data_IF_812486529491
#
_entry.id   IF_812486529491
#
_cell.length_a   1.000
_cell.length_b   1.000
_cell.length_c   1.000
_cell.angle_alpha   90.00
_cell.angle_beta   90.00
_cell.angle_gamma   90.00
#
_symmetry.space_group_name_H-M   'P 1'
#
loop_
_entity.id
_entity.type
_entity.pdbx_description
1 polymer ?
#
# COMPACT_ATOMS: atom_id res chain seq x y z
N UNK A 1 -56.05 63.17 -16.03
CA UNK A 1 -54.98 62.01 -16.37
C UNK A 1 -53.61 61.96 -16.50
N UNK A 2 -53.12 61.90 -15.56
CA UNK A 2 -51.50 61.54 -15.95
C UNK A 2 -51.44 60.11 -15.14
N UNK A 3 -51.24 58.99 -15.57
CA UNK A 3 -50.92 57.68 -15.16
C UNK A 3 -49.62 57.87 -14.65
N UNK A 4 -49.18 57.15 -13.62
CA UNK A 4 -47.76 56.28 -12.99
C UNK A 4 -47.41 54.99 -13.91
N UNK A 5 -46.01 55.23 -14.05
CA UNK A 5 -45.08 54.02 -14.15
C UNK A 5 -43.97 54.54 -14.31
N UNK A 6 -42.97 53.99 -13.72
CA UNK A 6 -42.60 52.70 -12.84
C UNK A 6 -41.28 52.64 -12.68
N UNK A 7 -41.04 52.65 -10.97
CA UNK A 7 -39.14 52.49 -11.07
C UNK A 7 -38.73 50.74 -10.78
N UNK A 8 -37.97 50.98 -11.69
CA UNK A 8 -37.41 49.20 -12.58
C UNK A 8 -36.69 49.12 -11.23
N UNK A 9 -36.47 48.44 -9.89
CA UNK A 9 -35.73 48.46 -8.91
C UNK A 9 -34.61 47.28 -9.55
N UNK A 10 -33.25 47.04 -9.92
CA UNK A 10 -32.37 46.38 -10.41
C UNK A 10 -31.48 45.80 -9.45
N UNK A 11 -32.70 44.36 -8.78
CA UNK A 11 -31.88 43.70 -7.48
C UNK A 11 -30.73 42.55 -7.86
N UNK A 12 -29.58 43.03 -7.93
CA UNK A 12 -28.44 42.25 -8.09
C UNK A 12 -28.55 40.95 -7.47
N UNK A 13 -28.23 40.24 -8.07
CA UNK A 13 -28.16 38.41 -7.66
C UNK A 13 -27.08 38.41 -6.32
N UNK A 14 -26.91 38.69 -4.95
CA UNK A 14 -26.34 37.93 -4.09
C UNK A 14 -25.67 36.35 -4.28
N UNK A 15 -24.67 36.47 -4.87
CA UNK A 15 -23.82 35.23 -4.75
C UNK A 15 -23.92 34.60 -3.55
N UNK A 16 -24.24 33.83 -3.15
CA UNK A 16 -23.95 33.03 -1.36
C UNK A 16 -22.81 32.09 -2.48
N UNK A 17 -21.75 32.31 -2.12
CA UNK A 17 -20.24 31.49 -1.99
C UNK A 17 -20.81 30.49 -0.99
N UNK A 18 -21.24 29.16 -1.64
CA UNK A 18 -21.28 28.13 -0.47
C UNK A 18 -19.83 27.74 0.01
N UNK A 19 -19.25 27.89 1.26
CA UNK A 19 -18.00 27.67 1.85
C UNK A 19 -18.58 25.90 1.80
N UNK A 20 -17.03 25.44 0.67
CA UNK A 20 -16.61 24.44 0.80
C UNK A 20 -16.11 23.43 2.32
N UNK A 21 -17.19 22.84 3.11
CA UNK A 21 -16.58 22.63 4.31
C UNK A 21 -15.73 21.07 4.23
N UNK A 22 -14.02 21.62 4.22
CA UNK A 22 -13.44 20.41 4.52
C UNK A 22 -13.65 19.60 5.73
N UNK A 23 -14.46 18.71 5.79
CA UNK A 23 -14.76 17.47 6.70
C UNK A 23 -13.15 17.42 7.40
N UNK A 24 -12.57 17.57 8.31
CA UNK A 24 -11.81 16.91 9.01
C UNK A 24 -11.98 15.95 9.56
N UNK A 25 -11.26 14.41 9.48
CA UNK A 25 -11.53 13.32 10.31
C UNK A 25 -11.85 13.84 11.76
N UNK A 26 -13.02 12.77 12.06
CA UNK A 26 -13.37 13.01 13.71
C UNK A 26 -11.74 12.35 14.49
N UNK A 27 -11.44 13.28 15.17
CA UNK A 27 -10.37 12.40 16.16
C UNK A 27 -10.37 11.33 16.85
N UNK A 28 -11.72 10.91 17.37
CA UNK A 28 -11.89 9.75 18.08
C UNK A 28 -11.89 7.84 17.04
N UNK A 29 -11.85 8.62 15.81
CA UNK A 29 -11.88 6.94 14.93
C UNK A 29 -10.33 7.12 14.46
N UNK A 30 -9.21 8.39 14.46
CA UNK A 30 -8.09 7.80 14.35
C UNK A 30 -7.53 7.41 15.19
N UNK A 31 -7.99 7.87 16.90
CA UNK A 31 -7.32 7.10 18.29
C UNK A 31 -8.07 5.46 17.95
N UNK A 32 -8.89 5.10 18.15
CA UNK A 32 -9.20 4.00 17.70
C UNK A 32 -8.46 2.78 17.22
N UNK A 33 -8.10 3.43 15.83
CA UNK A 33 -7.44 2.61 14.65
C UNK A 33 -5.81 2.91 15.58
N UNK A 34 -5.59 3.38 15.76
CA UNK A 34 -4.02 3.47 16.16
C UNK A 34 -4.09 2.39 17.63
N UNK A 35 -4.62 2.18 18.39
CA UNK A 35 -5.15 0.98 19.58
C UNK A 35 -5.10 -0.12 18.69
N UNK A 36 -5.76 0.11 17.80
CA UNK A 36 -5.93 -1.39 16.86
C UNK A 36 -4.49 -1.37 16.31
N UNK A 37 -4.21 -0.92 15.87
CA UNK A 37 -2.49 -1.06 15.00
C UNK A 37 -1.47 -1.48 15.81
N UNK A 38 -1.69 -1.06 17.04
CA UNK A 38 -0.79 -1.59 18.15
C UNK A 38 -1.11 -2.94 18.89
N UNK A 39 -2.58 -3.46 18.63
CA UNK A 39 -2.91 -5.21 18.57
C UNK A 39 -2.79 -5.50 17.62
N UNK A 40 -2.26 -5.32 16.58
CA UNK A 40 -1.75 -5.76 15.12
C UNK A 40 -0.61 -5.91 15.23
N UNK A 41 0.51 -4.98 15.85
CA UNK A 41 1.69 -5.54 15.82
C UNK A 41 2.22 -6.23 16.76
N UNK A 42 1.57 -6.51 17.57
CA UNK A 42 1.74 -7.92 18.62
C UNK A 42 1.21 -8.35 18.10
N UNK A 43 0.24 -8.79 17.11
CA UNK A 43 -0.10 -9.75 16.76
C UNK A 43 0.53 -10.62 15.48
N UNK A 44 1.21 -9.51 14.59
CA UNK A 44 2.22 -9.76 13.96
C UNK A 44 3.85 -9.89 13.83
N UNK A 45 3.83 -9.76 15.54
CA UNK A 45 5.56 -9.59 15.91
C UNK A 45 6.69 -10.53 15.88
N UNK A 46 5.91 -11.55 15.05
CA UNK A 46 6.73 -12.77 14.74
C UNK A 46 6.74 -13.09 13.36
N UNK A 47 6.40 -12.22 12.74
CA UNK A 47 6.35 -12.07 11.38
C UNK A 47 6.43 -10.89 10.46
N UNK A 48 6.84 -10.53 9.07
CA UNK A 48 7.35 -9.41 8.84
C UNK A 48 5.71 -9.13 8.13
N UNK A 49 4.77 -8.08 8.28
CA UNK A 49 3.73 -7.36 8.09
C UNK A 49 4.06 -6.27 7.13
N UNK A 50 4.02 -6.86 5.70
CA UNK A 50 3.90 -5.73 4.63
C UNK A 50 2.58 -5.25 3.83
N UNK A 51 2.55 -4.08 4.29
CA UNK A 51 1.50 -2.94 3.92
C UNK A 51 1.77 -2.73 2.27
N UNK A 52 1.14 -3.04 0.88
CA UNK A 52 0.89 -2.36 -0.22
C UNK A 52 0.42 -1.20 -0.48
N UNK A 53 0.42 -0.32 -1.17
CA UNK A 53 -0.80 1.25 -1.00
C UNK A 53 -0.12 1.44 -2.46
N UNK A 54 -1.19 1.92 -3.42
CA UNK A 54 -1.11 2.25 -4.45
C UNK A 54 -2.66 3.04 -5.26
N UNK A 55 -2.23 3.55 -6.28
CA UNK A 55 -3.79 3.84 -6.91
C UNK A 55 -3.96 2.43 -8.20
N UNK A 56 -5.64 2.06 -8.37
CA UNK A 56 -5.83 1.42 -8.85
C UNK A 56 -5.53 1.00 -10.07
N UNK A 57 -5.05 -0.47 -10.59
CA UNK A 57 -3.87 -0.48 -11.37
C UNK A 57 -2.43 -0.45 -11.69
N UNK A 58 -2.22 -0.29 -10.52
CA UNK A 58 -0.62 0.16 -10.61
C UNK A 58 0.07 -1.28 -10.61
N UNK A 59 -0.39 -2.15 -10.67
CA UNK A 59 -0.32 -3.63 -10.29
C UNK A 59 0.33 -4.52 -9.16
N UNK A 60 -0.35 -3.55 -7.88
CA UNK A 60 0.05 -4.27 -6.25
C UNK A 60 -0.63 -6.05 -6.64
N UNK A 61 -1.57 -6.23 -7.19
CA UNK A 61 -2.07 -7.86 -7.33
C UNK A 61 -0.91 -8.77 -8.37
N UNK A 62 -0.63 -8.09 -9.37
CA UNK A 62 0.56 -8.63 -10.16
C UNK A 62 2.04 -9.18 -9.27
N UNK A 63 2.28 -7.97 -8.71
CA UNK A 63 3.56 -7.92 -8.39
C UNK A 63 3.46 -9.23 -6.62
N UNK A 64 2.54 -8.96 -5.90
CA UNK A 64 2.23 -9.81 -5.54
C UNK A 64 1.83 -11.20 -5.77
N UNK A 65 1.11 -11.91 -6.89
CA UNK A 65 1.28 -13.25 -7.69
C UNK A 65 2.69 -13.36 -7.87
N UNK A 66 3.53 -12.55 -8.65
CA UNK A 66 5.14 -13.12 -9.25
C UNK A 66 5.68 -13.53 -7.72
N UNK A 67 5.81 -12.40 -6.76
CA UNK A 67 6.16 -12.76 -5.39
C UNK A 67 6.03 -13.94 -4.75
N UNK A 68 4.96 -14.45 -4.78
CA UNK A 68 4.61 -15.71 -4.25
C UNK A 68 4.72 -16.90 -4.87
N UNK A 69 5.10 -16.91 -6.62
CA UNK A 69 5.34 -17.87 -7.17
C UNK A 69 6.73 -17.96 -7.12
N UNK A 70 7.85 -17.26 -7.16
CA UNK A 70 9.05 -17.17 -6.88
C UNK A 70 9.66 -16.95 -5.33
N UNK A 71 8.53 -17.24 -4.59
CA UNK A 71 8.74 -17.20 -3.01
C UNK A 71 10.72 -17.98 -2.73
N UNK A 72 10.65 -18.74 -3.11
CA UNK A 72 11.75 -19.68 -3.17
C UNK A 72 13.02 -18.90 -3.07
N UNK A 73 12.96 -18.07 -4.04
CA UNK A 73 14.40 -17.21 -4.49
C UNK A 73 14.43 -16.08 -3.54
N UNK A 74 13.35 -16.19 -2.69
CA UNK A 74 13.79 -15.25 -1.51
C UNK A 74 15.13 -15.46 -0.38
N UNK A 75 14.66 -16.87 -0.13
CA UNK A 75 15.66 -17.71 0.47
C UNK A 75 16.78 -17.53 0.21
N UNK A 76 17.63 -16.84 -1.17
CA UNK A 76 18.55 -17.89 -1.49
C UNK A 76 19.48 -16.14 -2.09
N UNK A 77 18.95 -14.90 -1.58
CA UNK A 77 19.87 -13.58 -2.16
C UNK A 77 21.07 -13.70 -1.97
N UNK A 78 21.42 -13.90 -0.87
CA UNK A 78 23.26 -13.96 -0.36
C UNK A 78 23.57 -15.92 -0.25
N UNK A 79 24.98 -15.61 -1.49
CA UNK A 79 25.20 -16.76 -1.61
C UNK A 79 26.15 -17.35 -0.40
N UNK A 80 26.48 -16.75 0.54
CA UNK A 80 27.31 -16.65 1.22
C UNK A 80 26.59 -17.33 2.80
N UNK A 81 25.36 -16.43 3.24
CA UNK A 81 23.94 -16.37 3.96
C UNK A 81 22.97 -17.37 3.62
N UNK A 82 22.80 -18.84 2.93
CA UNK A 82 21.81 -19.62 2.18
C UNK A 82 20.82 -19.68 3.71
N UNK A 83 20.08 -18.78 4.23
CA UNK A 83 18.91 -19.05 5.39
C UNK A 83 17.87 -20.14 4.10
N UNK A 84 18.18 -21.30 5.01
CA UNK A 84 17.15 -22.16 3.95
C UNK A 84 15.74 -22.06 5.16
N UNK A 85 15.22 -20.88 4.58
CA UNK A 85 14.08 -20.55 5.56
C UNK A 85 12.90 -20.33 4.24
N UNK A 86 12.12 -21.76 3.94
CA UNK A 86 10.93 -21.34 3.42
C UNK A 86 10.29 -19.54 3.75
N UNK A 87 9.61 -19.05 2.44
CA UNK A 87 9.04 -18.00 2.40
C UNK A 87 7.29 -18.64 2.85
N UNK A 88 6.71 -18.46 4.21
CA UNK A 88 5.34 -18.94 4.45
C UNK A 88 4.40 -17.79 4.51
N UNK A 89 4.22 -17.77 3.44
CA UNK A 89 3.19 -16.07 3.24
C UNK A 89 2.06 -16.62 3.20
N UNK A 90 1.40 -15.09 3.87
CA UNK A 90 -0.65 -15.48 3.66
C UNK A 90 -1.03 -14.07 3.09
N UNK A 91 -1.82 -13.84 2.50
CA UNK A 91 -2.38 -12.52 1.85
C UNK A 91 -3.64 -11.91 2.57
N UNK A 92 -3.83 -10.54 2.92
CA UNK A 92 -5.43 -10.08 2.92
C UNK A 92 -5.26 -8.98 1.91
N UNK A 93 -6.43 -9.53 0.98
CA UNK A 93 -6.77 -7.98 -0.16
C UNK A 93 -7.89 -7.14 0.47
N UNK A 94 -7.85 -6.02 0.18
CA UNK A 94 -8.63 -5.27 0.12
C UNK A 94 -9.39 -4.37 -1.33
N UNK A 95 -10.54 -4.63 -0.88
CA UNK A 95 -11.12 -4.61 -2.05
C UNK A 95 -13.08 -3.52 -1.82
N UNK A 96 -13.46 -2.43 -2.60
CA UNK A 96 -14.79 -2.18 -2.23
C UNK A 96 -15.92 -3.06 -2.60
N UNK A 97 -15.50 -3.92 -3.58
CA UNK A 97 -16.51 -4.84 -3.81
C UNK A 97 -16.24 -6.16 -4.90
N UNK A 98 -14.97 -5.90 -5.56
CA UNK A 98 -14.64 -7.34 -5.79
C UNK A 98 -13.71 -8.30 -5.02
N UNK A 99 -13.64 -9.61 -5.37
CA UNK A 99 -13.05 -10.92 -5.07
C UNK A 99 -11.83 -11.31 -5.91
N UNK A 100 -11.70 -10.62 -7.41
CA UNK A 100 -11.03 -11.08 -8.41
C UNK A 100 -9.51 -11.28 -8.36
N UNK A 101 -9.12 -9.90 -7.30
CA UNK A 101 -8.02 -10.05 -7.08
C UNK A 101 -7.79 -11.28 -5.87
N UNK A 102 -8.65 -11.27 -4.59
CA UNK A 102 -8.35 -12.63 -4.12
C UNK A 102 -8.20 -13.88 -5.07
N UNK A 103 -9.24 -14.12 -5.90
CA UNK A 103 -9.48 -15.00 -6.86
C UNK A 103 -8.02 -15.82 -7.10
N UNK A 104 -7.68 -14.19 -8.18
CA UNK A 104 -6.38 -14.73 -8.75
C UNK A 104 -4.94 -14.97 -8.00
N UNK A 105 -5.04 -14.61 -6.51
CA UNK A 105 -3.93 -14.81 -5.57
C UNK A 105 -4.19 -15.89 -5.54
N UNK A 106 -5.18 -16.95 -4.42
CA UNK A 106 -5.40 -18.23 -4.00
C UNK A 106 -4.81 -19.28 -5.39
N UNK A 107 -4.55 -19.06 -6.27
CA UNK A 107 -4.15 -19.39 -8.10
C UNK A 107 -2.66 -20.31 -7.38
N UNK A 108 -1.99 -19.17 -6.45
CA UNK A 108 -0.60 -19.40 -6.48
C UNK A 108 -0.44 -20.83 -5.08
N UNK A 109 -1.72 -21.04 -4.57
CA UNK A 109 -1.55 -22.12 -3.45
C UNK A 109 -1.26 -21.26 -2.32
N UNK A 110 -1.24 -20.16 -2.12
CA UNK A 110 -0.98 -19.58 -0.60
C UNK A 110 -2.11 -18.98 0.14
N UNK A 111 -2.57 -19.38 1.05
CA UNK A 111 -3.79 -18.45 1.70
C UNK A 111 -4.09 -17.55 1.55
N UNK A 112 -5.47 -16.69 0.96
CA UNK A 112 -5.88 -15.93 1.11
C UNK A 112 -7.22 -15.06 1.57
N UNK A 113 -7.40 -14.35 2.21
CA UNK A 113 -8.19 -13.95 2.81
C UNK A 113 -8.74 -12.29 1.93
N UNK A 114 -9.94 -12.13 1.81
CA UNK A 114 -10.72 -11.51 1.18
C UNK A 114 -11.27 -10.04 2.43
N UNK A 115 -11.10 -8.58 2.35
CA UNK A 115 -12.15 -7.76 2.62
C UNK A 115 -12.29 -7.25 1.85
N UNK A 116 -13.85 -7.20 1.91
CA UNK A 116 -15.01 -6.25 1.46
C UNK A 116 -15.37 -4.56 1.96
N UNK A 117 -14.39 -3.86 1.80
CA UNK A 117 -15.02 -2.62 2.35
C UNK A 117 -16.01 -2.21 2.10
N UNK A 118 -16.65 -2.00 1.12
CA UNK A 118 -17.78 -1.50 0.86
C UNK A 118 -17.61 -0.24 -0.04
N UNK A 119 -18.45 0.98 0.75
CA UNK A 119 -17.77 2.32 0.30
C UNK A 119 -16.31 2.90 0.65
N UNK A 120 -15.72 2.46 1.80
CA UNK A 120 -14.45 2.38 2.28
C UNK A 120 -12.99 2.21 1.92
N UNK A 121 -12.90 3.58 1.01
CA UNK A 121 -11.98 3.43 -0.19
C UNK A 121 -10.43 3.16 0.53
N UNK A 122 -9.96 2.43 1.89
CA UNK A 122 -8.79 1.70 2.46
C UNK A 122 -9.58 1.66 3.44
N UNK A 123 -8.48 0.21 3.93
CA UNK A 123 -8.17 -0.36 5.32
C UNK A 123 -8.52 0.20 6.52
N UNK A 124 -9.05 -0.28 7.95
CA UNK A 124 -8.48 -0.15 8.92
C UNK A 124 -7.99 -1.36 9.50
N UNK A 125 -6.87 -1.28 10.78
CA UNK A 125 -6.75 -1.73 11.56
C UNK A 125 -7.14 -2.99 12.52
N UNK A 126 -8.67 -2.51 12.49
CA UNK A 126 -9.23 -3.72 13.09
C UNK A 126 -10.06 -4.84 12.36
N UNK A 127 -10.26 -4.10 10.80
CA UNK A 127 -10.56 -5.01 9.04
C UNK A 127 -9.37 -6.04 9.25
N UNK A 128 -8.12 -5.87 9.28
CA UNK A 128 -6.61 -6.39 9.27
C UNK A 128 -6.92 -7.62 10.62
N UNK A 129 -7.08 -7.15 11.46
CA UNK A 129 -7.56 -8.21 12.68
C UNK A 129 -7.93 -9.16 12.25
N UNK A 130 -9.08 -9.04 12.18
CA UNK A 130 -10.63 -9.82 11.74
C UNK A 130 -10.03 -10.60 10.69
N UNK A 131 -9.42 -10.12 9.71
CA UNK A 131 -8.97 -10.90 8.63
C UNK A 131 -7.95 -11.79 8.97
N UNK A 132 -7.00 -11.91 9.68
CA UNK A 132 -5.65 -11.91 10.09
C UNK A 132 -6.06 -13.48 10.70
N UNK A 133 -7.70 -13.64 11.79
CA UNK A 133 -8.14 -14.70 12.29
C UNK A 133 -8.34 -15.85 11.48
N UNK A 134 -8.81 -15.30 10.26
CA UNK A 134 -8.85 -16.27 9.52
C UNK A 134 -7.30 -17.13 8.75
N UNK A 135 -6.19 -16.72 8.92
CA UNK A 135 -4.89 -17.14 8.62
C UNK A 135 -4.73 -18.35 9.70
N UNK A 136 -3.43 -19.01 9.62
CA UNK A 136 -2.44 -19.27 10.53
C UNK A 136 -1.40 -18.65 10.64
N UNK A 137 -1.57 -17.81 11.27
CA UNK A 137 -0.26 -16.66 11.04
C UNK A 137 0.83 -17.75 12.27
N UNK A 138 0.49 -18.64 12.89
CA UNK A 138 1.54 -19.08 13.48
C UNK A 138 2.44 -19.97 12.61
N UNK A 139 2.40 -20.19 11.60
CA UNK A 139 3.05 -20.92 10.36
C UNK A 139 3.60 -19.90 9.30
N UNK A 140 2.85 -18.97 10.19
CA UNK A 140 3.46 -17.58 8.34
C UNK A 140 4.59 -16.73 9.00
N UNK A 141 5.66 -16.65 8.42
CA UNK A 141 6.77 -15.44 8.13
C UNK A 141 6.58 -14.27 7.36
N UNK A 142 5.45 -14.30 6.32
CA UNK A 142 5.01 -13.08 5.58
C UNK A 142 3.61 -13.14 5.63
N UNK A 143 3.44 -11.68 6.06
CA UNK A 143 2.02 -11.29 5.99
C UNK A 143 1.73 -9.69 5.12
N UNK A 144 1.20 -10.43 3.72
CA UNK A 144 1.10 -8.84 2.60
C UNK A 144 -0.61 -8.82 2.67
N UNK A 145 -0.60 -7.54 2.63
CA UNK A 145 -1.68 -6.66 2.43
C UNK A 145 -2.03 -5.84 1.42
N UNK A 146 -2.73 -6.48 0.59
CA UNK A 146 -2.76 -5.13 -0.40
C UNK A 146 -3.91 -4.23 -0.42
N UNK A 147 -3.78 -3.08 0.13
CA UNK A 147 -4.66 -1.97 0.23
C UNK A 147 -5.61 -2.03 -0.88
N UNK A 148 -6.32 -1.30 -0.46
CA UNK A 148 -7.46 -0.61 -1.53
C UNK A 148 -6.44 0.47 -2.59
N UNK A 149 -7.00 0.25 -3.71
CA UNK A 149 -6.56 1.13 -4.97
C UNK A 149 -6.75 2.33 -4.93
N UNK A 150 -5.75 3.44 -3.45
CA UNK A 150 -6.49 4.91 -3.86
C UNK A 150 -4.91 5.28 -3.41
N UNK A 151 -4.87 6.67 -3.33
CA UNK A 151 -3.42 7.22 -2.87
C UNK A 151 -3.78 8.68 -2.03
N UNK A 152 -5.02 8.76 -1.48
CA UNK A 152 -5.06 9.87 -0.28
C UNK A 152 -5.54 9.00 1.18
N UNK A 153 -7.06 8.22 1.01
CA UNK A 153 -7.21 7.78 2.38
C UNK A 153 -6.46 6.54 2.82
N UNK A 154 -5.77 5.87 2.31
CA UNK A 154 -5.06 4.92 2.75
C UNK A 154 -3.64 5.55 4.03
N UNK A 155 -3.55 6.82 3.40
CA UNK A 155 -1.96 7.04 4.26
C UNK A 155 -2.36 7.43 5.32
N UNK A 156 -3.69 7.98 5.84
CA UNK A 156 -3.81 8.07 7.20
C UNK A 156 -4.47 6.67 8.03
N UNK A 157 -3.85 5.90 8.08
CA UNK A 157 -4.61 4.65 8.99
C UNK A 157 -3.44 3.74 8.61
N UNK A 158 -3.34 3.78 10.15
CA UNK A 158 -1.95 2.36 10.68
C UNK A 158 -2.34 1.25 10.33
N UNK A 159 -2.14 0.18 9.91
CA UNK A 159 -2.68 -1.23 10.08
C UNK A 159 -1.61 -2.30 10.91
N UNK A 160 -0.97 -1.41 11.59
CA UNK A 160 0.18 -2.30 12.42
C UNK A 160 1.04 -2.87 11.29
N UNK A 161 1.39 -2.63 10.30
CA UNK A 161 1.85 -3.05 9.68
C UNK A 161 3.78 -2.40 9.78
N UNK A 162 4.97 -3.73 9.58
CA UNK A 162 6.70 -3.19 9.87
C UNK A 162 6.76 -2.63 8.45
N UNK A 163 6.34 -2.72 7.20
CA UNK A 163 6.74 -2.11 6.40
C UNK A 163 5.66 -1.53 5.57
N UNK A 164 5.55 -0.70 5.06
CA UNK A 164 4.68 0.26 4.06
C UNK A 164 5.52 0.65 2.43
N UNK A 165 4.95 0.08 1.82
CA UNK A 165 5.43 -0.12 0.17
C UNK A 165 4.72 0.78 -0.50
N UNK A 166 5.19 1.78 -1.50
CA UNK A 166 3.83 2.63 -2.20
C UNK A 166 4.74 2.25 -4.08
N UNK A 167 3.82 1.62 -4.65
CA UNK A 167 3.59 1.30 -5.74
C UNK A 167 3.18 2.38 -6.67
N UNK A 168 4.45 3.32 -7.54
CA UNK A 168 3.71 4.26 -8.81
C UNK A 168 3.89 3.28 -10.09
N UNK A 169 3.28 3.12 -11.10
CA UNK A 169 3.67 2.43 -12.33
C UNK A 169 4.05 3.52 -12.96
N UNK A 170 4.76 3.59 -14.52
CA UNK A 170 5.34 4.68 -15.08
C UNK A 170 3.92 5.05 -16.22
N UNK A 171 3.27 4.47 -16.26
CA UNK A 171 1.81 4.43 -17.32
C UNK A 171 0.98 5.26 -16.22
N UNK A 172 1.12 6.42 -14.89
CA UNK A 172 0.87 7.07 -13.85
C UNK A 172 1.36 8.34 -14.38
N UNK A 173 2.65 8.67 -14.83
CA UNK A 173 3.62 9.32 -14.99
C UNK A 173 4.63 9.89 -13.59
N UNK A 174 5.55 10.51 -13.63
CA UNK A 174 6.65 10.55 -12.79
C UNK A 174 6.65 11.69 -11.52
N UNK A 175 5.13 12.79 -12.31
CA UNK A 175 5.01 13.38 -11.04
C UNK A 175 4.10 13.09 -9.87
N UNK A 176 3.95 12.03 -9.48
CA UNK A 176 3.32 11.45 -8.13
C UNK A 176 3.28 11.83 -7.44
N UNK A 177 4.96 11.75 -7.00
CA UNK A 177 5.10 12.05 -5.62
C UNK A 177 5.25 13.51 -4.95
N UNK A 178 5.04 14.64 -5.99
CA UNK A 178 4.38 15.77 -5.89
C UNK A 178 3.30 15.86 -5.89
N UNK A 179 2.34 15.36 -6.38
CA UNK A 179 1.00 14.98 -6.03
C UNK A 179 -0.15 14.62 -4.65
N UNK A 180 0.92 13.51 -4.44
CA UNK A 180 0.88 12.74 -3.35
C UNK A 180 1.45 12.75 -1.72
N UNK A 181 2.08 13.80 -1.88
CA UNK A 181 3.46 13.99 -0.74
C UNK A 181 3.28 13.03 0.42
N UNK A 182 2.06 13.29 1.27
CA UNK A 182 1.71 12.71 2.58
C UNK A 182 2.37 11.26 2.22
N UNK A 183 1.78 10.57 1.19
CA UNK A 183 1.72 9.01 0.77
C UNK A 183 3.17 8.58 0.65
N UNK A 184 3.68 9.28 -0.23
CA UNK A 184 5.57 8.89 -0.34
C UNK A 184 6.27 8.64 0.91
N UNK A 185 5.83 10.32 1.63
CA UNK A 185 6.57 10.54 2.81
C UNK A 185 6.21 9.80 4.05
N UNK A 186 5.31 8.34 3.86
CA UNK A 186 4.59 7.28 5.07
C UNK A 186 5.65 6.38 4.30
N UNK A 187 6.23 6.32 2.79
CA UNK A 187 6.62 4.78 2.75
C UNK A 187 8.09 4.59 2.76
N UNK A 188 8.60 3.52 3.19
CA UNK A 188 9.33 2.85 3.67
C UNK A 188 10.29 2.42 2.63
N UNK A 189 9.44 1.97 1.22
CA UNK A 189 10.55 1.87 0.09
C UNK A 189 9.06 2.10 -0.66
N UNK A 190 9.37 2.63 -1.87
CA UNK A 190 8.75 3.42 -3.42
C UNK A 190 8.87 2.06 -4.57
N UNK A 191 7.89 1.52 -4.93
CA UNK A 191 8.66 0.57 -6.60
C UNK A 191 7.25 1.25 -7.60
N UNK A 192 8.50 1.59 -8.48
CA UNK A 192 8.32 2.21 -9.61
C UNK A 192 7.97 0.56 -10.48
N UNK A 193 6.45 0.25 -10.98
CA UNK A 193 6.18 -0.75 -11.64
C UNK A 193 6.02 -0.02 -13.21
N UNK A 194 6.42 -1.57 -13.29
CA UNK A 194 5.47 -1.46 -15.26
C UNK A 194 6.53 -1.13 -16.04
N UNK A 195 8.07 -1.08 -15.76
CA UNK A 195 9.15 -0.68 -15.99
C UNK A 195 9.73 -0.72 -17.59
N UNK A 196 8.64 -2.01 -18.55
CA UNK A 196 8.63 -2.74 -19.10
C UNK A 196 7.82 -1.91 -20.65
N UNK A 197 7.26 -0.73 -19.93
CA UNK A 197 6.16 0.03 -20.61
C UNK A 197 6.67 1.70 -20.66
N UNK A 198 8.10 1.77 -20.00
CA UNK A 198 8.26 3.13 -19.42
C UNK A 198 8.48 3.71 -21.04
N UNK A 199 9.57 3.28 -22.22
CA UNK A 199 9.15 3.79 -23.32
C UNK A 199 8.37 4.18 -23.85
N UNK A 200 7.69 3.24 -24.07
CA UNK A 200 6.31 3.38 -25.07
C UNK A 200 5.45 4.39 -24.11
N UNK A 201 5.40 4.81 -23.15
CA UNK A 201 4.85 5.67 -22.25
C UNK A 201 5.30 7.20 -22.28
N UNK A 202 7.01 7.14 -22.43
CA UNK A 202 7.74 8.08 -22.65
C UNK A 202 7.87 8.72 -20.92
N UNK A 203 8.17 7.33 -19.55
CA UNK A 203 8.59 7.98 -18.70
C UNK A 203 9.69 8.81 -18.42
N UNK A 204 9.75 9.55 -17.78
CA UNK A 204 11.38 9.95 -17.12
C UNK A 204 11.61 10.11 -16.26
N UNK A 205 11.93 9.05 -15.99
CA UNK A 205 12.47 8.20 -15.04
C UNK A 205 13.46 9.14 -14.10
N UNK A 206 14.39 10.07 -14.93
CA UNK A 206 15.49 11.43 -13.88
C UNK A 206 14.44 11.96 -13.48
N UNK A 207 13.54 12.81 -13.70
CA UNK A 207 12.58 13.55 -12.91
C UNK A 207 11.84 12.66 -11.86
N UNK A 208 11.40 11.66 -12.08
CA UNK A 208 10.71 10.68 -11.30
C UNK A 208 11.44 10.72 -9.46
N UNK A 209 13.00 9.72 -9.93
CA UNK A 209 13.93 9.88 -9.01
C UNK A 209 14.46 11.02 -8.03
N UNK A 210 14.40 11.91 -8.81
CA UNK A 210 14.26 13.82 -8.60
C UNK A 210 13.30 13.91 -7.73
N UNK A 211 12.19 13.70 -7.83
CA UNK A 211 10.79 14.40 -6.96
C UNK A 211 11.06 13.13 -5.93
N UNK A 212 10.87 12.08 -6.11
CA UNK A 212 10.94 10.74 -4.76
C UNK A 212 12.20 11.14 -4.24
N UNK A 213 13.33 11.57 -4.50
CA UNK A 213 14.50 12.24 -3.47
C UNK A 213 14.05 13.46 -3.14
N UNK A 214 13.58 14.20 -3.48
CA UNK A 214 12.97 15.39 -2.77
C UNK A 214 11.66 15.00 -1.94
N UNK A 215 10.65 14.29 -2.30
CA UNK A 215 9.47 14.09 -1.35
C UNK A 215 9.99 13.03 -0.27
N UNK A 216 10.45 12.26 -0.41
CA UNK A 216 10.78 10.85 0.16
C UNK A 216 12.11 10.19 0.46
N UNK A 217 12.81 11.06 0.70
CA UNK A 217 14.45 10.65 0.50
C UNK A 217 14.75 9.75 1.93
N UNK A 218 13.91 9.45 2.19
CA UNK A 218 14.40 8.15 3.48
C UNK A 218 13.75 6.84 2.87
N UNK A 219 12.95 6.65 1.26
CA UNK A 219 12.34 5.76 1.01
C UNK A 219 13.31 4.96 -0.06
N UNK A 220 13.59 3.74 0.19
CA UNK A 220 14.43 2.68 -0.98
C UNK A 220 13.32 2.64 -2.06
N UNK A 221 14.05 2.81 -3.16
CA UNK A 221 13.41 2.98 -4.51
C UNK A 221 13.70 1.57 -5.07
N UNK A 222 12.84 0.97 -5.97
CA UNK A 222 13.25 -0.48 -6.53
C UNK A 222 12.23 -0.09 -7.94
N UNK A 223 12.73 -0.19 -9.09
CA UNK A 223 12.40 0.09 -10.13
C UNK A 223 11.92 -1.66 -10.94
N UNK A 224 11.06 -1.66 -10.88
CA UNK A 224 11.03 -3.18 -11.92
C UNK A 224 9.56 -3.57 -12.45
N UNK A 225 9.59 -4.90 -13.08
CA UNK A 225 8.48 -5.56 -13.73
C UNK A 225 7.89 -6.80 -13.75
N UNK A 226 6.57 -6.71 -12.94
CA UNK A 226 6.50 -7.95 -12.37
C UNK A 226 6.10 -9.26 -13.82
N UNK A 227 6.13 -8.59 -14.98
CA UNK A 227 5.43 -9.54 -16.02
C UNK A 227 6.77 -9.84 -16.53
N UNK A 228 7.89 -9.51 -16.87
CA UNK A 228 9.52 -9.19 -17.60
C UNK A 228 10.18 -9.85 -16.27
N UNK A 229 9.93 -9.84 -14.83
CA UNK A 229 11.31 -9.89 -13.72
C UNK A 229 12.04 -9.14 -13.48
N UNK A 230 12.14 -8.49 -14.71
CA UNK A 230 13.44 -7.03 -14.31
C UNK A 230 13.10 -6.71 -13.14
N UNK A 231 14.21 -6.22 -12.27
CA UNK A 231 14.48 -5.39 -11.30
C UNK A 231 14.24 -6.56 -9.69
N UNK A 232 13.34 -7.48 -10.06
CA UNK A 232 12.68 -8.75 -9.09
C UNK A 232 13.73 -8.83 -8.27
N UNK A 233 15.35 -9.28 -8.64
CA UNK A 233 16.53 -10.31 -7.88
C UNK A 233 16.78 -9.14 -6.89
N UNK A 234 16.80 -7.55 -6.86
CA UNK A 234 17.25 -6.88 -5.93
C UNK A 234 16.16 -6.45 -4.86
N UNK A 235 14.97 -6.62 -5.09
CA UNK A 235 13.71 -6.46 -4.38
C UNK A 235 13.32 -7.30 -3.66
N UNK A 236 13.63 -8.84 -3.76
CA UNK A 236 13.69 -9.80 -3.01
C UNK A 236 14.95 -10.06 -2.43
N UNK A 237 15.89 -9.53 -2.30
CA UNK A 237 16.82 -9.42 -1.56
C UNK A 237 16.83 -8.77 -0.37
N UNK A 238 16.19 -7.81 -1.09
CA UNK A 238 16.04 -6.80 0.33
C UNK A 238 14.47 -7.46 1.19
N UNK A 239 13.71 -8.00 0.12
CA UNK A 239 12.32 -8.56 1.34
C UNK A 239 12.94 -10.19 2.08
N UNK A 240 13.88 -10.37 1.01
CA UNK A 240 14.43 -11.49 2.28
C UNK A 240 15.25 -11.63 3.19
N UNK A 241 15.91 -10.47 3.35
CA UNK A 241 16.55 -10.19 3.86
C UNK A 241 15.87 -9.35 5.50
N UNK A 242 14.46 -8.54 5.47
CA UNK A 242 13.94 -8.16 6.19
C UNK A 242 13.18 -9.17 6.85
N UNK A 243 12.61 -10.38 6.70
CA UNK A 243 11.73 -11.42 6.43
C UNK A 243 12.82 -12.12 7.89
N UNK A 244 13.92 -12.34 7.34
CA UNK A 244 14.91 -12.57 8.28
C UNK A 244 15.22 -11.84 9.86
N UNK A 245 15.44 -10.56 9.37
CA UNK A 245 15.53 -9.47 10.50
C UNK A 245 13.74 -10.03 11.37
N UNK A 246 13.17 -9.93 10.93
CA UNK A 246 11.51 -10.15 12.15
C UNK A 246 11.55 -11.90 12.83
N UNK A 247 12.17 -12.69 12.01
CA UNK A 247 12.36 -13.87 12.69
C UNK A 247 13.28 -13.69 13.74
N UNK A 248 14.43 -13.02 13.72
CA UNK A 248 15.44 -13.00 14.52
C UNK A 248 15.32 -12.22 15.74
N UNK A 249 14.19 -11.16 16.17
CA UNK A 249 13.62 -10.60 17.17
C UNK A 249 13.08 -12.00 18.13
N UNK A 250 12.28 -13.20 17.52
CA UNK A 250 11.68 -14.41 18.45
C UNK A 250 12.88 -14.93 18.65
N UNK A 251 13.82 -14.88 18.46
CA UNK A 251 14.65 -16.14 19.02
C UNK A 251 15.44 -15.91 20.30
N UNK A 252 15.58 -13.90 20.33
CA UNK A 252 16.21 -13.88 21.48
C UNK A 252 15.41 -13.52 22.80
N UNK A 253 13.99 -13.36 22.68
CA UNK A 253 13.59 -13.44 23.61
C UNK A 253 13.28 -14.71 24.78
N UNK A 254 13.38 -15.25 24.09
CA UNK A 254 12.98 -16.90 24.37
C UNK A 254 14.29 -17.68 25.59
N UNK A 255 15.32 -16.66 25.46
CA UNK A 255 16.55 -17.20 26.12
C UNK A 255 16.65 -16.32 27.16
N UNK A 256 15.69 -15.56 27.90
CA UNK A 256 15.88 -14.95 29.16
C UNK A 256 14.56 -15.22 30.00
#
# INVERSE_FOLDING_TARGET
MCGQYGQADTQTPKTETAASQVLSPHPTILTQNELDAEHNRTLFRHLLALNLLSSPGAGKTALIQRLLRDRDLLAGADPLRRHNTSVDAGVIVGDLASNRDAERLRQTGIPVVQITTGDRAHLEASMVAQAAQQLDLSNLNLLVIENVGNLVYPTAYDLGEDLRFVLMSVTEGEDKPLKYPTLFKSAHAVIISKTDLAEVVGFNREEALHYLQLIAPQALVFELSATTGKGLVSFYAYLGQAIFQCHGKTSTNRAS
#
